data_IF_887138481171
#
_entry.id   IF_887138481171
#
_cell.length_a   1.000
_cell.length_b   1.000
_cell.length_c   1.000
_cell.angle_alpha   90.00
_cell.angle_beta   90.00
_cell.angle_gamma   90.00
#
_symmetry.space_group_name_H-M   'P 1'
#
loop_
_entity.id
_entity.type
_entity.pdbx_description
1 polymer ?
#
# COMPACT_ATOMS: atom_id res chain seq x y z
N UNK A 1 -1.93 -54.07 -38.50
CA UNK A 1 -2.54 -53.98 -38.32
C UNK A 1 -3.16 -55.15 -37.74
N UNK A 2 -3.12 -55.77 -36.16
CA UNK A 2 -3.46 -56.32 -35.57
C UNK A 2 -5.29 -55.27 -34.79
N UNK A 3 -6.01 -56.39 -34.50
CA UNK A 3 -7.40 -55.97 -33.70
C UNK A 3 -6.99 -56.57 -32.03
N UNK A 4 -7.45 -55.81 -31.20
CA UNK A 4 -7.93 -55.89 -29.76
C UNK A 4 -8.90 -54.99 -29.56
N UNK A 5 -9.88 -55.80 -29.48
CA UNK A 5 -11.52 -55.81 -28.61
C UNK A 5 -11.17 -55.67 -27.46
N UNK A 6 -11.97 -54.42 -26.52
CA UNK A 6 -11.85 -54.77 -24.94
C UNK A 6 -12.92 -54.89 -24.94
N UNK A 7 -13.43 -55.51 -23.77
CA UNK A 7 -14.79 -55.83 -23.03
C UNK A 7 -15.48 -54.97 -22.52
N UNK A 8 -17.07 -54.23 -22.69
CA UNK A 8 -17.74 -53.32 -21.57
C UNK A 8 -18.07 -54.42 -20.04
N UNK A 9 -17.64 -53.77 -19.04
CA UNK A 9 -18.66 -54.35 -18.39
C UNK A 9 -20.56 -54.14 -17.74
N UNK A 10 -21.30 -54.33 -17.77
CA UNK A 10 -22.62 -54.62 -16.80
C UNK A 10 -22.25 -53.72 -15.66
N UNK A 11 -22.95 -52.68 -15.44
CA UNK A 11 -24.48 -53.10 -15.01
C UNK A 11 -25.27 -53.29 -13.98
N UNK A 12 -25.47 -52.33 -12.99
CA UNK A 12 -25.69 -52.58 -11.79
C UNK A 12 -27.29 -51.66 -11.75
N UNK A 13 -28.42 -51.89 -11.31
CA UNK A 13 -30.19 -51.28 -11.65
C UNK A 13 -30.61 -51.89 -10.37
N UNK A 14 -31.22 -50.33 -9.92
CA UNK A 14 -31.94 -50.08 -8.79
C UNK A 14 -31.92 -50.21 -7.74
N UNK A 15 -32.78 -49.47 -6.82
CA UNK A 15 -34.09 -49.50 -6.06
C UNK A 15 -34.55 -48.19 -5.86
N UNK A 16 -35.82 -47.53 -6.15
CA UNK A 16 -36.49 -46.68 -5.71
C UNK A 16 -37.23 -46.69 -4.37
N UNK A 17 -37.02 -45.25 -3.48
CA UNK A 17 -37.63 -45.43 -2.49
C UNK A 17 -39.03 -44.12 -2.43
N UNK A 18 -40.41 -44.59 -1.82
CA UNK A 18 -41.49 -43.76 -2.33
C UNK A 18 -42.04 -43.35 -1.07
N UNK A 19 -42.03 -41.82 -1.04
CA UNK A 19 -43.10 -41.40 -0.58
C UNK A 19 -43.44 -41.26 0.83
N UNK A 20 -44.34 -39.84 1.05
CA UNK A 20 -44.88 -39.73 2.27
C UNK A 20 -44.32 -38.52 3.44
N UNK A 21 -44.42 -37.07 4.00
CA UNK A 21 -45.69 -36.51 3.33
C UNK A 21 -46.11 -36.47 4.42
N UNK A 22 -46.24 -34.85 5.24
CA UNK A 22 -47.11 -34.24 5.87
C UNK A 22 -46.20 -32.59 6.30
N UNK A 23 -46.70 -31.55 5.78
CA UNK A 23 -48.02 -30.84 6.54
C UNK A 23 -47.50 -29.75 7.44
N UNK A 24 -47.26 -28.29 6.95
CA UNK A 24 -47.06 -27.11 7.97
C UNK A 24 -47.77 -27.61 9.17
N UNK A 25 -46.99 -26.41 10.29
CA UNK A 25 -47.64 -24.91 10.24
C UNK A 25 -46.60 -23.78 10.06
N UNK A 26 -47.42 -22.73 10.02
CA UNK A 26 -46.26 -20.61 10.37
C UNK A 26 -46.02 -20.97 11.78
N UNK A 27 -45.30 -20.38 12.08
CA UNK A 27 -44.95 -19.59 13.38
C UNK A 27 -43.98 -18.43 13.15
N UNK A 28 -45.07 -17.06 13.46
CA UNK A 28 -45.10 -15.83 13.93
C UNK A 28 -43.67 -15.82 14.39
N UNK A 29 -42.64 -15.12 14.61
CA UNK A 29 -41.54 -14.99 15.66
C UNK A 29 -41.83 -13.34 15.20
N UNK A 30 -42.21 -12.13 16.44
CA UNK A 30 -42.06 -11.30 16.75
C UNK A 30 -40.74 -11.36 17.44
N UNK A 31 -39.70 -10.28 17.18
CA UNK A 31 -38.90 -9.97 17.83
C UNK A 31 -38.25 -8.69 17.80
N UNK A 32 -39.08 -7.67 19.06
CA UNK A 32 -38.63 -6.57 19.12
C UNK A 32 -37.76 -5.87 18.93
N UNK A 33 -37.67 -5.13 18.63
CA UNK A 33 -36.45 -3.76 18.61
C UNK A 33 -36.06 -3.56 19.46
N UNK A 34 -34.57 -4.20 19.96
CA UNK A 34 -33.76 -3.38 21.24
C UNK A 34 -33.43 -2.25 21.32
N UNK A 35 -33.37 -1.64 22.47
CA UNK A 35 -32.95 0.21 22.82
C UNK A 35 -31.99 0.86 22.09
N UNK A 36 -31.63 1.84 22.00
CA UNK A 36 -30.78 3.17 21.50
C UNK A 36 -29.99 2.80 23.01
N UNK A 37 -28.57 3.23 22.55
CA UNK A 37 -27.54 3.03 23.56
C UNK A 37 -27.17 4.97 23.78
N UNK A 38 -27.00 5.49 24.93
CA UNK A 38 -27.06 6.84 25.02
C UNK A 38 -26.00 7.62 24.68
N UNK A 39 -26.45 8.94 24.37
CA UNK A 39 -25.67 10.44 24.54
C UNK A 39 -24.53 10.63 25.52
N UNK A 40 -23.36 10.59 25.52
CA UNK A 40 -22.08 11.68 26.35
C UNK A 40 -21.02 11.90 25.96
N UNK A 41 -19.90 12.86 26.20
CA UNK A 41 -20.19 13.89 25.81
C UNK A 41 -18.90 14.44 25.04
N UNK A 42 -18.63 15.66 24.83
CA UNK A 42 -17.42 16.46 24.24
C UNK A 42 -16.39 16.53 25.29
N UNK A 43 -15.42 15.97 25.83
CA UNK A 43 -14.09 16.95 26.31
C UNK A 43 -13.06 17.15 25.50
N UNK A 44 -12.11 17.80 26.04
CA UNK A 44 -11.78 19.22 25.56
C UNK A 44 -10.04 18.99 24.72
N UNK A 45 -9.65 20.09 24.26
CA UNK A 45 -8.45 20.42 23.43
C UNK A 45 -7.95 21.14 24.54
N UNK A 46 -6.26 20.54 24.35
CA UNK A 46 -5.37 21.24 25.69
C UNK A 46 -5.15 22.32 24.93
N UNK A 47 -4.33 23.78 25.46
CA UNK A 47 -4.33 24.92 25.60
C UNK A 47 -2.76 24.83 24.60
N UNK A 48 -2.54 25.74 23.88
CA UNK A 48 -1.42 26.49 23.29
C UNK A 48 -0.62 27.46 23.69
N UNK A 49 0.65 27.23 24.79
CA UNK A 49 1.35 27.64 25.82
C UNK A 49 2.29 28.88 24.12
N UNK A 50 1.73 29.90 24.54
CA UNK A 50 2.80 30.93 24.34
C UNK A 50 4.62 31.22 24.59
N UNK A 51 5.61 31.71 23.71
CA UNK A 51 6.70 32.67 24.47
C UNK A 51 7.24 33.42 22.82
N UNK A 52 7.45 34.37 22.95
CA UNK A 52 8.46 35.35 22.04
C UNK A 52 9.56 35.18 21.44
N UNK A 53 9.97 35.90 20.78
CA UNK A 53 11.54 36.58 20.71
C UNK A 53 11.54 38.23 21.00
N UNK A 54 12.14 38.77 22.07
CA UNK A 54 12.76 39.74 22.18
C UNK A 54 14.13 40.03 22.82
N UNK A 55 14.63 40.89 21.90
CA UNK A 55 16.23 41.45 22.14
C UNK A 55 17.41 41.57 21.18
N UNK A 56 17.44 42.61 20.83
CA UNK A 56 18.56 43.27 20.29
C UNK A 56 19.73 43.06 21.10
N UNK A 57 20.79 43.21 20.76
CA UNK A 57 22.05 43.74 21.63
C UNK A 57 23.24 43.90 21.07
N UNK A 58 23.48 45.81 20.26
CA UNK A 58 24.03 46.12 20.49
C UNK A 58 25.33 46.07 21.13
N UNK A 59 26.45 45.85 21.00
CA UNK A 59 27.57 46.83 21.52
C UNK A 59 29.09 47.14 20.91
N UNK A 60 29.29 48.37 20.72
CA UNK A 60 30.57 49.30 19.82
C UNK A 60 31.44 49.13 21.02
N UNK A 61 32.38 49.47 20.50
CA UNK A 61 34.09 49.76 20.75
C UNK A 61 35.18 49.67 19.80
N UNK A 62 35.25 50.90 19.22
CA UNK A 62 36.22 51.64 19.53
C UNK A 62 37.86 51.61 19.11
N UNK A 63 38.39 52.39 18.28
CA UNK A 63 39.59 52.91 17.94
C UNK A 63 40.54 52.28 18.57
N UNK A 64 42.55 52.03 17.86
CA UNK A 64 42.86 53.34 17.06
C UNK A 64 43.87 52.04 16.03
N UNK A 65 44.35 53.08 15.45
CA UNK A 65 45.62 53.32 14.74
C UNK A 65 46.11 52.49 13.38
N UNK A 66 46.51 52.80 12.57
CA UNK A 66 47.41 52.77 11.09
C UNK A 66 48.66 53.31 11.25
N UNK A 67 49.79 52.92 10.30
CA UNK A 67 49.61 52.15 8.85
C UNK A 67 51.20 51.39 8.96
N UNK A 68 51.74 50.49 8.19
CA UNK A 68 51.85 50.31 6.53
C UNK A 68 51.31 49.49 5.79
N UNK A 69 50.86 49.46 4.57
CA UNK A 69 51.35 48.56 3.29
C UNK A 69 52.48 47.02 3.22
N UNK A 70 52.10 46.47 2.60
CA UNK A 70 52.41 45.88 1.30
C UNK A 70 51.02 45.07 1.03
N UNK A 71 51.02 45.11 -0.60
CA UNK A 71 50.15 44.19 -1.28
C UNK A 71 50.62 43.15 -0.97
N UNK A 72 49.32 42.42 -1.10
CA UNK A 72 48.73 41.22 -1.15
C UNK A 72 47.53 41.27 -1.36
N UNK A 73 46.82 41.79 -1.96
CA UNK A 73 45.16 41.77 -2.18
C UNK A 73 44.50 40.75 -2.71
N UNK A 74 45.57 39.57 -3.37
CA UNK A 74 45.06 38.59 -4.10
C UNK A 74 44.72 37.60 -3.69
N UNK A 75 45.49 36.85 -2.53
CA UNK A 75 45.19 36.19 -1.55
C UNK A 75 44.33 36.30 -0.90
N UNK A 76 43.90 37.27 -0.09
CA UNK A 76 43.27 37.29 0.68
C UNK A 76 41.52 37.39 0.45
N UNK A 77 41.44 37.42 -0.93
CA UNK A 77 40.49 37.50 -1.69
C UNK A 77 39.86 36.42 -1.58
N UNK A 78 41.15 35.63 -2.81
CA UNK A 78 40.93 34.21 -3.27
C UNK A 78 40.43 33.62 -1.86
N UNK A 79 40.93 33.58 -0.59
CA UNK A 79 40.73 32.87 0.26
C UNK A 79 39.45 33.02 1.24
N UNK A 80 38.76 34.31 1.04
CA UNK A 80 37.64 34.36 1.01
C UNK A 80 36.18 33.53 0.09
N UNK A 81 36.33 34.03 -1.11
CA UNK A 81 35.88 33.31 -2.11
C UNK A 81 36.04 31.67 -2.05
N UNK A 82 37.33 31.38 -1.45
CA UNK A 82 37.45 30.12 -1.27
C UNK A 82 36.36 29.48 -0.44
N UNK A 83 36.46 30.25 1.02
CA UNK A 83 35.65 30.10 2.27
C UNK A 83 33.97 29.91 1.73
N UNK A 84 34.35 31.01 1.00
CA UNK A 84 32.25 31.23 0.81
C UNK A 84 32.16 29.96 -0.76
N UNK A 85 32.92 29.75 -1.18
CA UNK A 85 32.23 28.53 -2.15
C UNK A 85 32.50 27.13 -0.94
N UNK A 86 33.35 26.84 -0.36
CA UNK A 86 33.35 26.04 0.48
C UNK A 86 32.37 25.74 1.67
N UNK A 87 31.53 26.64 2.35
CA UNK A 87 30.81 26.91 3.07
C UNK A 87 29.19 26.75 1.82
N UNK A 88 29.09 27.57 0.82
CA UNK A 88 28.23 27.25 -0.05
C UNK A 88 28.30 25.77 -0.35
N UNK A 89 29.27 25.34 -1.03
CA UNK A 89 28.98 23.21 -1.20
C UNK A 89 28.86 22.91 -0.30
N UNK A 90 29.05 23.35 1.03
CA UNK A 90 29.20 22.35 2.70
C UNK A 90 27.40 22.49 2.60
N UNK A 91 26.90 23.52 2.23
CA UNK A 91 25.73 23.91 2.85
C UNK A 91 24.84 23.58 1.53
N UNK A 92 25.08 23.21 0.00
CA UNK A 92 24.56 22.32 -0.73
C UNK A 92 24.73 20.85 -0.42
N UNK A 93 25.86 20.54 -0.25
CA UNK A 93 25.23 19.34 0.49
C UNK A 93 25.17 18.67 1.78
N UNK A 94 25.07 19.28 2.73
CA UNK A 94 24.85 19.69 3.74
C UNK A 94 22.62 19.91 4.13
N UNK A 95 22.70 21.13 3.32
CA UNK A 95 21.31 21.39 2.92
C UNK A 95 20.43 20.18 1.69
N UNK A 96 20.56 19.41 1.88
CA UNK A 96 19.93 18.14 1.62
C UNK A 96 18.82 17.90 2.43
N UNK A 97 17.82 19.10 2.67
CA UNK A 97 16.88 18.57 3.69
C UNK A 97 16.46 19.50 4.11
N UNK A 98 16.31 21.08 3.92
CA UNK A 98 15.61 21.71 4.37
C UNK A 98 13.96 21.10 4.54
N UNK A 99 13.48 21.40 5.70
CA UNK A 99 11.94 20.77 6.38
C UNK A 99 10.76 20.91 5.23
N UNK A 100 10.01 19.94 5.17
CA UNK A 100 8.79 19.54 4.90
C UNK A 100 8.11 18.84 3.93
N UNK A 101 8.07 17.67 3.93
CA UNK A 101 7.47 16.83 4.02
C UNK A 101 8.45 15.10 3.51
N UNK A 102 8.00 14.25 4.53
CA UNK A 102 8.66 12.87 4.05
C UNK A 102 8.25 12.69 2.50
N UNK A 103 8.85 11.96 2.41
CA UNK A 103 9.11 11.50 0.53
C UNK A 103 8.33 10.56 0.71
N UNK A 104 7.18 10.12 -0.35
CA UNK A 104 6.13 9.08 -0.75
C UNK A 104 7.31 8.17 -0.11
N UNK A 105 7.31 6.49 -0.34
CA UNK A 105 8.27 5.53 -0.27
C UNK A 105 8.13 5.41 -2.08
N UNK A 106 7.52 5.91 -2.42
CA UNK A 106 6.69 5.18 -4.22
C UNK A 106 7.11 6.20 -4.88
N UNK A 107 7.99 7.52 -4.73
CA UNK A 107 8.04 8.78 -5.15
C UNK A 107 8.24 8.84 -7.03
N UNK A 108 8.73 7.45 -7.29
CA UNK A 108 9.05 7.24 -8.15
C UNK A 108 7.90 6.57 -9.55
N UNK A 109 7.00 6.66 -8.63
CA UNK A 109 5.31 6.60 -8.91
C UNK A 109 4.67 7.59 -9.84
N UNK A 110 5.06 8.78 -9.17
CA UNK A 110 3.85 9.94 -9.44
C UNK A 110 3.98 10.59 -10.75
N UNK A 111 5.00 10.27 -11.86
CA UNK A 111 4.85 10.64 -12.67
C UNK A 111 3.81 9.32 -13.90
N UNK A 112 4.27 8.03 -13.28
CA UNK A 112 3.15 7.36 -13.85
C UNK A 112 1.59 7.19 -13.49
N UNK A 113 1.69 7.96 -12.51
CA UNK A 113 -0.15 8.14 -11.82
C UNK A 113 -0.78 9.19 -12.20
N UNK A 114 -0.19 10.16 -13.66
CA UNK A 114 -1.19 10.77 -14.25
C UNK A 114 -2.13 9.71 -15.02
N UNK A 115 -1.35 8.58 -15.58
CA UNK A 115 -2.17 7.95 -17.19
C UNK A 115 -1.96 6.58 -16.78
N UNK A 116 -1.28 6.10 -15.36
CA UNK A 116 -1.74 4.81 -14.81
C UNK A 116 -2.38 4.61 -13.50
N UNK A 117 -3.45 4.03 -13.60
CA UNK A 117 -4.50 4.18 -12.31
C UNK A 117 -3.67 3.08 -11.39
N UNK A 118 -3.24 2.11 -11.51
CA UNK A 118 -2.05 1.70 -10.55
C UNK A 118 -0.98 1.83 -9.69
N UNK A 119 -0.30 2.72 -10.47
CA UNK A 119 0.39 4.17 -10.19
C UNK A 119 -0.46 4.83 -8.81
N UNK A 120 -1.19 5.59 -9.58
CA UNK A 120 -2.21 6.04 -8.20
C UNK A 120 -2.79 5.27 -7.26
N UNK A 121 -2.96 4.38 -7.17
CA UNK A 121 -3.24 3.34 -5.84
C UNK A 121 -2.12 2.81 -5.23
N UNK A 122 -1.00 2.75 -5.56
CA UNK A 122 0.64 2.69 -5.03
C UNK A 122 1.03 4.29 -4.49
N UNK A 123 0.45 5.46 -4.70
CA UNK A 123 0.77 6.26 -3.71
C UNK A 123 -0.20 7.07 -3.40
N UNK A 124 -1.03 6.39 -2.91
CA UNK A 124 -2.58 6.36 -2.12
C UNK A 124 -1.91 7.07 -0.89
N UNK A 125 -2.61 7.92 -0.22
CA UNK A 125 -1.92 8.42 1.31
C UNK A 125 -2.67 7.10 1.99
N UNK A 126 -2.88 6.31 2.21
CA UNK A 126 -3.62 5.23 2.98
C UNK A 126 -2.38 4.58 3.73
N UNK A 127 -2.10 4.70 4.77
CA UNK A 127 -1.36 3.84 5.41
C UNK A 127 -1.38 2.25 5.37
N UNK A 128 -0.08 1.17 4.91
CA UNK A 128 0.00 0.37 5.05
C UNK A 128 -1.03 -0.23 3.04
N UNK A 129 -1.86 -0.93 2.69
CA UNK A 129 -1.85 -1.64 1.71
C UNK A 129 -3.46 -1.12 0.64
N UNK A 130 -3.00 -0.55 0.09
CA UNK A 130 -4.29 -0.69 -1.30
C UNK A 130 -4.67 -1.82 -2.05
N UNK A 131 -6.19 -1.76 -2.41
CA UNK A 131 -6.48 -2.86 -3.29
C UNK A 131 -6.99 -2.29 -4.92
N UNK A 132 -6.16 -3.41 -5.65
CA UNK A 132 -6.96 -3.01 -7.33
C UNK A 132 -6.87 -4.23 -7.60
N UNK A 133 -8.10 -4.48 -8.68
CA UNK A 133 -9.24 -5.02 -9.46
C UNK A 133 -8.16 -5.07 -10.88
N UNK A 134 -7.41 -5.50 -11.23
CA UNK A 134 -7.27 -5.48 -12.94
C UNK A 134 -7.93 -6.53 -13.56
N UNK A 135 -8.81 -5.91 -14.66
CA UNK A 135 -9.19 -7.04 -15.56
C UNK A 135 -8.78 -6.41 -16.66
N UNK A 136 -8.08 -8.01 -17.16
CA UNK A 136 -6.61 -7.28 -18.32
C UNK A 136 -7.69 -8.11 -19.46
N UNK A 137 -8.41 -7.24 -20.32
CA UNK A 137 -8.63 -6.93 -21.34
C UNK A 137 -7.60 -7.50 -22.97
N UNK A 138 -8.33 -8.37 -24.02
CA UNK A 138 -7.31 -8.91 -24.67
C UNK A 138 -6.46 -7.56 -25.53
N UNK A 139 -5.51 -7.42 -25.43
CA UNK A 139 -4.84 -6.17 -26.28
C UNK A 139 -4.48 -4.67 -25.03
N UNK A 140 -4.85 -5.23 -24.26
CA UNK A 140 -4.74 -4.05 -22.83
C UNK A 140 -3.09 -3.94 -22.55
N UNK A 141 -2.50 -2.81 -22.56
CA UNK A 141 -0.95 -2.75 -22.40
C UNK A 141 -0.71 -3.66 -20.78
N UNK A 142 0.26 -4.01 -20.54
CA UNK A 142 0.97 -3.82 -19.27
C UNK A 142 0.64 -2.75 -18.03
N UNK A 143 -0.29 -2.95 -17.11
CA UNK A 143 -0.21 -1.62 -16.43
C UNK A 143 0.88 -1.30 -15.46
N UNK A 144 1.47 -2.99 -14.94
CA UNK A 144 2.45 -2.95 -14.32
C UNK A 144 4.23 -2.57 -14.55
N UNK A 145 4.15 -2.24 -16.12
CA UNK A 145 5.52 -1.28 -16.34
C UNK A 145 5.86 -0.46 -16.25
N UNK A 146 5.58 0.25 -15.41
CA UNK A 146 5.99 1.60 -14.71
C UNK A 146 5.99 0.60 -13.55
N UNK A 147 5.96 -0.20 -11.91
CA UNK A 147 6.94 -0.47 -11.72
C UNK A 147 7.82 -1.47 -11.50
N UNK A 148 7.96 -1.84 -13.21
CA UNK A 148 9.33 -3.26 -13.25
C UNK A 148 10.41 -1.43 -13.19
N UNK A 149 10.05 -0.55 -14.04
CA UNK A 149 11.21 0.52 -14.42
C UNK A 149 11.18 1.47 -12.91
N UNK A 150 10.67 1.88 -12.08
CA UNK A 150 10.42 2.39 -10.72
C UNK A 150 11.45 1.67 -9.79
N UNK A 151 12.25 2.64 -9.52
CA UNK A 151 13.58 2.19 -8.41
C UNK A 151 13.68 2.23 -7.26
N UNK A 152 12.97 1.33 -6.08
CA UNK A 152 12.37 1.25 -5.22
C UNK A 152 10.89 0.31 -4.99
N UNK A 153 10.07 0.03 -5.77
CA UNK A 153 8.79 -0.79 -6.32
C UNK A 153 9.74 -2.36 -6.58
N UNK A 154 9.17 -3.11 -5.75
CA UNK A 154 8.98 -4.74 -6.04
C UNK A 154 7.42 -4.88 -6.48
N UNK A 155 7.95 -5.87 -7.70
CA UNK A 155 6.76 -6.38 -8.27
C UNK A 155 7.00 -7.52 -7.31
N UNK A 156 5.94 -8.51 -7.09
CA UNK A 156 6.02 -9.55 -6.09
C UNK A 156 5.28 -10.78 -7.01
N UNK A 157 5.12 -11.32 -7.13
CA UNK A 157 3.49 -12.48 -7.43
C UNK A 157 3.55 -13.02 -6.13
N UNK A 158 2.38 -13.42 -5.98
CA UNK A 158 1.64 -14.05 -5.03
C UNK A 158 1.11 -15.35 -5.24
N UNK A 159 2.22 -15.94 -5.25
CA UNK A 159 1.68 -17.85 -5.59
C UNK A 159 0.74 -18.64 -4.74
N UNK A 160 -0.23 -18.56 -4.80
CA UNK A 160 -1.02 -19.11 -4.00
C UNK A 160 -1.42 -20.70 -4.78
N UNK A 161 -2.53 -21.82 -4.61
CA UNK A 161 -3.42 -21.18 -3.01
C UNK A 161 -3.11 -21.26 -1.66
N UNK A 162 -3.23 -19.70 -1.19
CA UNK A 162 -3.14 -20.01 0.37
C UNK A 162 -3.91 -20.88 0.98
N UNK A 163 -3.53 -21.61 2.01
CA UNK A 163 -4.64 -22.43 3.17
C UNK A 163 -4.64 -21.98 4.07
N UNK A 164 -3.93 -20.78 4.81
CA UNK A 164 -3.99 -19.96 5.84
C UNK A 164 -3.75 -18.47 5.89
N UNK A 165 -4.26 -18.19 6.48
CA UNK A 165 -3.63 -16.40 6.80
C UNK A 165 -2.68 -15.91 7.08
N UNK A 166 -1.65 -17.39 8.20
CA UNK A 166 -0.50 -17.15 8.49
C UNK A 166 0.34 -17.56 6.69
N UNK A 167 -0.01 -18.30 5.96
CA UNK A 167 1.23 -18.69 4.71
C UNK A 167 0.71 -17.06 4.10
N UNK A 168 -0.70 -16.88 3.75
CA UNK A 168 -0.86 -15.50 3.03
C UNK A 168 0.63 -14.47 3.81
N UNK A 169 0.34 -14.34 4.96
CA UNK A 169 0.68 -13.35 6.16
C UNK A 169 2.82 -13.59 5.91
N UNK A 170 3.43 -14.67 6.09
CA UNK A 170 4.31 -15.26 5.50
C UNK A 170 5.08 -14.38 3.92
N UNK A 171 3.88 -15.03 3.30
CA UNK A 171 4.41 -14.51 1.78
C UNK A 171 4.21 -13.21 1.84
N UNK A 172 3.61 -12.56 2.05
CA UNK A 172 3.36 -11.00 1.61
C UNK A 172 4.38 -10.54 2.84
N UNK A 173 5.22 -11.02 4.19
CA UNK A 173 6.53 -10.37 4.53
C UNK A 173 7.80 -10.23 3.81
N UNK A 174 7.84 -11.51 3.44
CA UNK A 174 9.39 -12.11 2.48
C UNK A 174 9.15 -10.84 1.47
N UNK A 175 8.54 -10.01 0.93
CA UNK A 175 8.44 -9.13 0.01
C UNK A 175 9.19 -7.55 0.27
N UNK A 176 8.58 -7.93 2.17
CA UNK A 176 10.14 -6.65 2.77
C UNK A 176 11.20 -6.91 3.41
N UNK A 177 11.69 -8.37 3.40
CA UNK A 177 13.31 -8.44 4.00
C UNK A 177 14.42 -8.68 3.66
N UNK A 178 14.23 -7.88 2.45
CA UNK A 178 15.47 -7.14 1.80
C UNK A 178 16.13 -5.67 2.16
N UNK A 179 15.21 -5.09 3.08
CA UNK A 179 15.37 -3.67 3.54
C UNK A 179 15.45 -2.19 2.34
N UNK A 180 15.75 -2.97 1.07
CA UNK A 180 15.65 -1.78 0.23
C UNK A 180 14.46 -1.46 -0.46
N UNK A 181 13.35 -2.15 -0.44
CA UNK A 181 11.85 -2.27 -0.96
C UNK A 181 10.89 -1.76 -0.12
N UNK A 182 10.75 -0.82 -0.23
CA UNK A 182 9.52 0.68 0.71
C UNK A 182 8.19 0.46 -0.27
N UNK A 183 8.09 -0.03 -1.41
CA UNK A 183 6.98 0.04 -2.06
C UNK A 183 7.07 -1.59 -2.91
N UNK A 184 5.71 -2.53 -2.30
CA UNK A 184 5.76 -3.42 -3.38
C UNK A 184 4.31 -3.84 -3.85
N UNK A 185 3.89 -4.31 -4.81
CA UNK A 185 2.98 -4.56 -5.90
C UNK A 185 2.62 -5.91 -5.76
N UNK A 186 1.75 -6.64 -4.96
CA UNK A 186 1.77 -8.13 -4.95
C UNK A 186 0.15 -8.35 -6.16
N UNK A 187 1.06 -8.98 -6.73
CA UNK A 187 0.19 -9.64 -8.00
C UNK A 187 -0.21 -11.32 -7.67
N UNK A 188 -1.40 -10.77 -7.89
CA UNK A 188 -2.21 -12.93 -7.28
C UNK A 188 -3.51 -12.77 -8.29
N UNK A 189 -4.09 -13.85 -8.24
CA UNK A 189 -5.58 -14.26 -9.45
C UNK A 189 -6.81 -14.36 -8.11
N UNK A 190 -7.74 -14.39 -8.25
CA UNK A 190 -9.10 -14.57 -7.47
C UNK A 190 -8.90 -16.36 -6.88
N UNK A 191 -8.31 -17.31 -8.01
CA UNK A 191 -8.96 -18.20 -7.27
C UNK A 191 -6.95 -18.64 -6.31
N UNK A 192 -6.44 -17.68 -5.96
CA UNK A 192 -5.14 -18.02 -5.06
C UNK A 192 -5.51 -17.49 -3.77
N UNK A 193 -6.39 -16.92 -3.52
CA UNK A 193 -6.55 -16.01 -2.86
C UNK A 193 -8.05 -16.33 -2.02
N UNK A 194 -8.71 -16.83 -2.72
CA UNK A 194 -10.30 -17.47 -2.21
C UNK A 194 -10.50 -17.78 -0.83
N UNK A 195 -9.64 -18.78 -0.72
CA UNK A 195 -9.35 -19.17 1.04
C UNK A 195 -9.32 -18.15 2.32
N UNK A 196 -8.61 -17.55 1.82
CA UNK A 196 -8.49 -16.30 2.55
C UNK A 196 -8.88 -15.03 1.84
N UNK A 197 -10.07 -15.06 1.85
CA UNK A 197 -10.22 -13.61 0.88
C UNK A 197 -11.20 -12.84 2.22
N UNK A 198 -11.22 -13.59 3.24
CA UNK A 198 -12.09 -12.79 4.16
C UNK A 198 -10.65 -11.97 5.20
N UNK A 199 -9.84 -12.52 5.02
CA UNK A 199 -8.33 -12.14 5.89
C UNK A 199 -7.99 -10.76 5.15
N UNK A 200 -7.90 -10.77 3.87
CA UNK A 200 -8.16 -9.21 2.89
C UNK A 200 -8.74 -8.28 3.03
N UNK A 201 -9.78 -8.53 3.84
CA UNK A 201 -10.61 -7.46 4.54
C UNK A 201 -9.73 -6.19 5.43
N UNK A 202 -9.31 -7.28 7.00
CA UNK A 202 -8.29 -6.90 7.46
C UNK A 202 -7.24 -6.30 7.07
N UNK A 203 -6.05 -7.27 5.99
CA UNK A 203 -5.27 -6.57 4.86
C UNK A 203 -5.50 -4.97 4.73
N UNK A 204 -6.52 -4.62 3.88
CA UNK A 204 -6.83 -3.55 3.31
C UNK A 204 -7.67 -2.17 3.81
N UNK A 205 -7.83 -2.84 4.83
CA UNK A 205 -8.60 -2.01 6.39
C UNK A 205 -7.73 -1.72 6.94
N UNK A 206 -6.89 -2.41 7.73
CA UNK A 206 -5.72 -1.89 9.01
C UNK A 206 -4.28 -2.76 8.42
N UNK A 207 -3.83 -2.95 7.30
CA UNK A 207 -2.86 -3.31 7.36
C UNK A 207 -2.41 -4.69 7.90
N UNK A 208 -3.17 -5.44 8.56
CA UNK A 208 -3.45 -6.84 9.35
C UNK A 208 -3.56 -7.71 9.29
N UNK A 209 -3.03 -8.82 8.77
CA UNK A 209 -3.70 -10.72 8.94
C UNK A 209 -3.24 -10.99 9.82
N UNK A 210 -5.02 -12.02 10.22
CA UNK A 210 -5.06 -11.97 11.71
C UNK A 210 -4.23 -11.86 13.23
N UNK A 211 -4.35 -9.96 12.72
CA UNK A 211 -4.39 -9.04 13.65
C UNK A 211 -2.78 -8.37 14.00
N UNK A 212 -2.05 -8.93 13.07
CA UNK A 212 -0.33 -9.15 12.78
C UNK A 212 -0.39 -7.88 11.80
N UNK A 213 0.41 -6.89 11.54
CA UNK A 213 0.87 -5.82 10.80
C UNK A 213 1.79 -6.78 9.45
N UNK A 214 0.97 -6.39 8.42
CA UNK A 214 2.40 -6.93 7.27
C UNK A 214 2.76 -6.05 6.92
N UNK A 215 2.63 -4.63 6.40
CA UNK A 215 3.23 -3.72 5.54
C UNK A 215 4.56 -3.09 7.23
N UNK A 216 5.65 -3.04 7.09
CA UNK A 216 5.90 -2.37 8.21
C UNK A 216 5.50 -0.74 7.90
N UNK A 217 5.70 0.23 8.97
CA UNK A 217 5.71 1.98 8.72
C UNK A 217 6.73 2.39 7.75
N UNK A 218 6.30 3.27 7.25
CA UNK A 218 6.67 3.97 6.18
C UNK A 218 6.99 3.32 4.60
N UNK A 219 6.69 2.08 4.43
CA UNK A 219 6.48 1.24 3.62
C UNK A 219 5.06 1.46 3.05
N UNK A 220 4.67 0.08 2.05
CA UNK A 220 4.08 0.65 0.95
C UNK A 220 3.33 -0.45 0.49
N UNK A 221 2.13 -1.04 0.29
CA UNK A 221 1.82 -2.31 -0.33
C UNK A 221 0.62 -2.17 -1.32
N UNK A 222 0.69 -2.13 -2.60
CA UNK A 222 -0.66 -2.60 -3.20
C UNK A 222 -0.92 -4.18 -3.69
N UNK A 223 -1.84 -4.27 -3.16
CA UNK A 223 -2.69 -6.02 -3.68
C UNK A 223 -3.33 -5.63 -5.11
N UNK A 224 -2.78 -6.01 -6.16
CA UNK A 224 -3.43 -6.41 -7.36
C UNK A 224 -4.14 -7.42 -7.80
N UNK A 225 -5.20 -8.22 -7.33
CA UNK A 225 -5.85 -9.03 -8.28
C UNK A 225 -6.27 -8.70 -9.41
N UNK A 226 -5.60 -9.83 -10.26
CA UNK A 226 -5.16 -10.14 -11.93
C UNK A 226 -6.72 -11.16 -12.21
N UNK A 227 -7.11 -10.94 -12.43
CA UNK A 227 -8.28 -11.73 -13.58
C UNK A 227 -9.10 -11.20 -14.71
N UNK A 228 -9.07 -12.37 -15.83
CA UNK A 228 -10.25 -12.12 -16.52
C UNK A 228 -11.19 -12.11 -16.88
N UNK A 229 -11.91 -11.87 -15.53
CA UNK A 229 -13.59 -11.43 -14.97
C UNK A 229 -12.97 -10.09 -14.84
N UNK A 230 -14.43 -9.55 -15.30
CA UNK A 230 -15.45 -8.18 -14.42
C UNK A 230 -15.45 -8.12 -13.60
N UNK A 231 -15.43 -6.99 -12.38
CA UNK A 231 -15.90 -6.55 -11.26
C UNK A 231 -17.04 -7.49 -11.08
N UNK A 232 -18.05 -8.03 -11.35
CA UNK A 232 -19.73 -8.01 -11.43
C UNK A 232 -19.54 -9.25 -10.71
N UNK A 233 -18.47 -10.48 -12.06
CA UNK A 233 -18.08 -11.76 -11.79
C UNK A 233 -17.67 -11.67 -10.63
N UNK A 234 -16.40 -11.31 -10.37
CA UNK A 234 -15.57 -11.15 -9.04
C UNK A 234 -16.26 -11.95 -8.00
N UNK A 235 -17.34 -10.73 -7.38
CA UNK A 235 -18.55 -11.14 -6.42
C UNK A 235 -19.09 -12.94 -6.01
N UNK A 236 -18.41 -13.25 -7.00
CA UNK A 236 -19.04 -15.17 -7.13
C UNK A 236 -17.76 -15.54 -6.70
N UNK A 237 -16.62 -14.86 -6.65
CA UNK A 237 -15.09 -15.75 -6.29
C UNK A 237 -14.84 -15.12 -4.59
N UNK A 238 -14.87 -13.45 -4.51
CA UNK A 238 -14.59 -13.05 -3.65
C UNK A 238 -15.76 -12.66 -2.70
N UNK A 239 -15.70 -11.92 -1.28
CA UNK A 239 -16.44 -11.60 -0.59
C UNK A 239 -16.73 -10.71 -0.97
N UNK A 240 -18.21 -9.85 -1.28
CA UNK A 240 -18.62 -8.64 -1.69
C UNK A 240 -17.96 -7.34 -0.91
N UNK A 241 -17.42 -7.50 -0.01
CA UNK A 241 -17.08 -6.44 0.70
C UNK A 241 -15.48 -6.53 0.16
N UNK A 242 -14.73 -7.78 0.22
CA UNK A 242 -13.64 -7.11 -0.65
C UNK A 242 -13.10 -6.73 -1.93
N UNK A 243 -14.22 -7.14 -2.64
CA UNK A 243 -14.12 -6.48 -3.90
C UNK A 243 -14.82 -5.26 -4.26
N UNK A 244 -15.50 -4.41 -3.06
CA UNK A 244 -15.37 -2.92 -2.81
C UNK A 244 -14.35 -2.29 -2.42
N UNK A 245 -13.32 -3.14 -1.88
CA UNK A 245 -12.18 -2.36 -1.53
C UNK A 245 -11.26 -1.98 -2.29
N UNK A 246 -11.49 -3.12 -4.09
CA UNK A 246 -10.57 -3.06 -4.88
C UNK A 246 -11.07 -2.04 -5.75
N UNK A 247 -9.84 -1.22 -5.91
CA UNK A 247 -10.37 0.17 -7.27
C UNK A 247 -10.11 -0.60 -8.63
N UNK A 248 -11.00 -0.51 -9.12
CA UNK A 248 -11.02 -1.09 -10.64
C UNK A 248 -10.52 -0.44 -11.32
N UNK A 249 -9.46 -1.24 -12.23
CA UNK A 249 -8.21 -0.72 -13.47
C UNK A 249 -8.96 -1.44 -14.56
N UNK A 250 -9.07 -1.07 -15.78
CA UNK A 250 -9.21 -1.11 -17.46
C UNK A 250 -8.26 -0.36 -17.89
#
# INVERSE_FOLDING_TARGET
MKKRTAKTPKGTRRTPVKARGKKAPASEAELASPPSPPDTPPSPSPALQSLPPSSEHLNAQKATASPPAPASSGRRMGAVFLLISVTVLVLWFCSGGGATHPHHPCACATAASVSNPLAKALLSRRSGVSGVHWHQRRGDADRLDFALNCRGVLVAPLHGPFASVDQLRAETQKSFGSQKSRCVVWVTSPEAIQKVANALKELLENNALGGRPVVPPQARGTLVVKSAHPREELKNILPHRVVHMLTDVH
#
